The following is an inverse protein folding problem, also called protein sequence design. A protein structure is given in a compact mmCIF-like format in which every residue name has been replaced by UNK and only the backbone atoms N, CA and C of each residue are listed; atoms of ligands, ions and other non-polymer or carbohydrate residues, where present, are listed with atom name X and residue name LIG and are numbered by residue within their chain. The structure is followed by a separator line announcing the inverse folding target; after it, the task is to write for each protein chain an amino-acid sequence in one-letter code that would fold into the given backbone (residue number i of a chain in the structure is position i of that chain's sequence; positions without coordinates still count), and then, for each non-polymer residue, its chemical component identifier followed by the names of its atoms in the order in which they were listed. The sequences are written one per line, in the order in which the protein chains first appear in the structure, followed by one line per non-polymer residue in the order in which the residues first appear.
data_IF_303251543869
#
_entry.id   IF_303251543869
#
_cell.length_a   1.000
_cell.length_b   1.000
_cell.length_c   1.000
_cell.angle_alpha   90.00
_cell.angle_beta   90.00
_cell.angle_gamma   90.00
#
_symmetry.space_group_name_H-M   'P 1'
#
loop_
_entity.id
_entity.type
_entity.pdbx_description
1 polymer ?
#
# COMPACT_ATOMS: atom_id res chain seq x y z
N UNK A 1 45.81 82.95 2.63
CA UNK A 1 45.21 83.27 3.97
C UNK A 1 43.54 83.58 3.74
N UNK A 2 43.03 82.22 4.27
CA UNK A 2 42.74 81.78 6.14
C UNK A 2 42.62 80.04 5.54
N UNK A 3 43.20 79.53 6.75
CA UNK A 3 42.84 78.04 6.91
C UNK A 3 42.08 78.26 8.59
N UNK A 4 41.09 77.19 8.08
CA UNK A 4 40.52 76.07 9.23
C UNK A 4 40.76 74.41 8.86
N UNK A 5 41.04 74.20 10.09
CA UNK A 5 41.01 72.52 10.77
C UNK A 5 40.19 71.86 10.76
N UNK A 6 39.70 70.99 10.27
CA UNK A 6 38.84 69.40 10.73
C UNK A 6 39.56 68.23 11.34
N UNK A 7 39.15 68.51 12.62
CA UNK A 7 39.88 67.38 13.45
C UNK A 7 39.24 65.81 13.13
N UNK A 8 40.42 65.16 13.09
CA UNK A 8 40.34 63.22 13.49
C UNK A 8 39.54 63.10 14.76
N UNK A 9 37.89 62.19 14.41
CA UNK A 9 37.18 61.25 14.51
C UNK A 9 37.89 59.84 14.65
N UNK A 10 37.95 59.17 15.56
CA UNK A 10 38.94 57.98 15.40
C UNK A 10 38.01 57.16 16.03
N UNK A 11 37.22 56.49 14.58
CA UNK A 11 36.09 54.97 15.23
C UNK A 11 36.81 54.37 15.56
N UNK A 12 36.23 54.05 16.82
CA UNK A 12 36.75 52.54 17.77
C UNK A 12 35.82 51.40 17.27
N UNK A 13 36.50 50.43 16.61
CA UNK A 13 35.88 49.17 16.25
C UNK A 13 34.96 48.49 17.58
N UNK A 14 33.93 48.68 17.09
CA UNK A 14 33.04 47.74 17.95
C UNK A 14 32.97 46.40 18.45
N UNK A 15 33.60 45.95 19.10
CA UNK A 15 33.53 44.71 19.38
C UNK A 15 32.05 43.68 19.47
N UNK A 16 31.52 43.28 18.31
CA UNK A 16 30.73 41.79 17.78
C UNK A 16 30.87 41.01 19.14
N UNK A 17 30.32 41.20 20.40
CA UNK A 17 30.06 40.08 20.83
C UNK A 17 29.16 39.10 20.21
N UNK A 18 30.12 38.04 19.69
CA UNK A 18 28.92 37.03 18.99
C UNK A 18 28.08 35.83 20.42
N UNK A 19 27.43 36.53 21.18
CA UNK A 19 26.83 35.82 21.80
C UNK A 19 26.37 34.26 20.83
N UNK A 20 27.20 33.23 21.06
CA UNK A 20 27.04 31.74 21.20
C UNK A 20 25.74 31.20 21.52
N UNK A 21 24.65 31.54 21.39
CA UNK A 21 23.24 30.90 22.33
C UNK A 21 23.50 29.41 22.00
N UNK A 22 24.09 28.90 22.61
CA UNK A 22 24.08 27.09 22.47
C UNK A 22 22.45 26.96 22.34
N UNK A 23 22.00 26.16 21.29
CA UNK A 23 20.40 26.00 20.88
C UNK A 23 20.54 24.83 22.31
N UNK A 24 19.41 24.77 22.98
CA UNK A 24 19.14 23.95 23.59
C UNK A 24 19.18 22.38 23.15
N UNK A 25 19.86 21.35 23.84
CA UNK A 25 20.46 20.32 23.38
C UNK A 25 19.06 19.34 23.76
N UNK A 26 18.02 19.13 22.50
CA UNK A 26 17.37 18.04 22.73
C UNK A 26 17.71 16.83 23.46
N UNK A 27 17.42 15.65 24.03
CA UNK A 27 17.77 14.33 23.99
C UNK A 27 17.06 13.44 22.80
N UNK A 28 18.04 12.47 22.50
CA UNK A 28 17.94 11.65 21.47
C UNK A 28 16.28 11.04 21.72
N UNK A 29 15.86 10.41 22.79
CA UNK A 29 14.75 9.60 23.17
C UNK A 29 14.35 10.99 23.07
N UNK A 30 13.64 11.94 23.32
CA UNK A 30 12.90 13.41 22.72
C UNK A 30 12.88 13.51 21.20
N UNK A 31 13.84 13.57 21.05
CA UNK A 31 13.59 13.49 19.03
C UNK A 31 13.47 12.24 18.61
N UNK A 32 13.59 11.02 18.99
CA UNK A 32 12.65 9.83 18.69
C UNK A 32 11.17 9.99 18.68
N UNK A 33 10.96 10.42 20.05
CA UNK A 33 9.02 10.21 19.99
C UNK A 33 8.92 10.98 18.87
N UNK A 34 9.56 12.56 18.54
CA UNK A 34 8.69 13.54 17.87
C UNK A 34 8.94 13.02 16.50
N UNK A 35 9.66 12.43 16.07
CA UNK A 35 10.12 11.70 14.75
C UNK A 35 9.11 10.69 14.59
N UNK A 36 8.60 9.59 15.83
CA UNK A 36 7.65 9.07 15.18
C UNK A 36 6.42 8.89 15.12
N UNK A 37 5.95 10.39 15.62
CA UNK A 37 4.24 10.64 15.20
C UNK A 37 4.52 11.79 14.09
N UNK A 38 5.52 11.76 13.05
CA UNK A 38 5.26 12.97 12.05
C UNK A 38 5.15 11.80 10.82
N UNK A 39 4.28 12.03 9.67
CA UNK A 39 3.71 11.55 8.78
C UNK A 39 5.07 10.82 8.15
N UNK A 40 5.04 9.50 7.18
CA UNK A 40 6.06 9.13 6.51
C UNK A 40 7.11 10.09 4.88
N UNK A 41 6.28 10.84 4.80
CA UNK A 41 6.61 11.64 4.15
C UNK A 41 7.55 12.48 4.33
N UNK A 42 7.55 12.92 5.89
CA UNK A 42 8.16 14.16 6.14
C UNK A 42 9.54 13.26 6.75
N UNK A 43 9.10 12.12 7.30
CA UNK A 43 10.19 11.01 7.83
C UNK A 43 11.69 11.05 6.44
N UNK A 44 10.97 10.73 5.58
CA UNK A 44 12.04 10.46 4.06
C UNK A 44 12.23 11.43 3.55
N UNK A 45 11.94 12.38 3.73
CA UNK A 45 12.81 14.00 3.65
C UNK A 45 14.14 14.22 4.99
N UNK A 46 13.67 13.82 5.69
CA UNK A 46 14.20 14.10 7.17
C UNK A 46 15.36 12.93 7.33
N UNK A 47 15.74 11.61 6.86
CA UNK A 47 16.93 10.91 6.36
C UNK A 47 17.94 12.00 6.08
N UNK A 48 17.67 13.05 5.57
CA UNK A 48 18.67 13.50 4.34
C UNK A 48 19.45 14.93 5.17
N UNK A 49 18.45 15.00 6.68
CA UNK A 49 18.79 16.23 7.29
C UNK A 49 20.37 16.32 8.12
N UNK A 50 20.23 14.63 8.69
CA UNK A 50 21.84 14.75 9.12
C UNK A 50 21.52 13.02 9.08
N UNK A 51 23.34 12.73 9.70
CA UNK A 51 23.66 11.25 9.63
C UNK A 51 22.77 10.33 10.48
N UNK A 52 22.66 11.47 11.88
CA UNK A 52 22.45 10.48 12.67
C UNK A 52 20.81 10.25 12.84
N UNK A 53 19.79 11.56 12.19
CA UNK A 53 18.84 11.45 11.91
C UNK A 53 18.67 9.93 10.66
N UNK A 54 19.08 9.92 9.72
CA UNK A 54 19.20 9.09 8.74
C UNK A 54 19.36 7.88 9.67
N UNK A 55 20.28 7.49 10.58
CA UNK A 55 20.56 6.50 11.50
C UNK A 55 19.37 5.97 12.19
N UNK A 56 18.65 7.41 13.15
CA UNK A 56 17.62 6.59 14.00
C UNK A 56 16.11 6.24 13.10
N UNK A 57 16.65 7.20 11.77
CA UNK A 57 14.88 6.71 10.77
C UNK A 57 15.31 5.29 10.41
N UNK A 58 16.29 4.43 10.05
CA UNK A 58 16.70 3.26 9.47
C UNK A 58 16.48 2.31 10.53
N UNK A 59 16.72 2.49 11.43
CA UNK A 59 17.10 1.70 12.79
C UNK A 59 15.46 0.47 12.99
N UNK A 60 15.73 -0.65 12.83
CA UNK A 60 14.32 -1.65 13.26
C UNK A 60 13.09 -1.04 14.11
N UNK A 61 14.05 -0.58 15.27
CA UNK A 61 12.83 -0.76 16.34
C UNK A 61 12.52 0.68 16.08
N UNK A 62 13.23 1.64 15.89
CA UNK A 62 12.15 3.06 15.07
C UNK A 62 11.00 2.38 13.99
N UNK A 63 11.38 1.98 13.05
CA UNK A 63 10.49 1.10 12.34
C UNK A 63 8.99 0.22 12.87
N UNK A 64 9.48 -0.39 14.27
CA UNK A 64 8.31 -0.86 15.00
C UNK A 64 7.56 0.32 15.62
N UNK A 65 8.56 0.99 16.24
CA UNK A 65 7.49 2.49 17.05
C UNK A 65 6.75 2.62 16.45
N UNK A 66 7.55 3.78 15.25
CA UNK A 66 6.39 4.24 14.04
C UNK A 66 5.19 3.34 13.98
N UNK A 67 5.59 2.26 13.37
CA UNK A 67 4.06 0.88 13.13
C UNK A 67 3.25 1.38 14.76
N UNK A 68 3.80 0.95 15.62
CA UNK A 68 2.62 1.00 16.71
C UNK A 68 1.84 2.29 17.12
N UNK A 69 3.14 3.26 16.46
CA UNK A 69 2.17 4.43 16.66
C UNK A 69 1.09 4.72 15.20
N UNK A 70 1.06 4.55 14.15
CA UNK A 70 0.10 4.46 13.23
C UNK A 70 -0.42 3.48 13.31
N UNK A 71 -0.63 2.52 14.03
CA UNK A 71 -2.03 1.58 13.85
C UNK A 71 -2.41 1.67 15.02
N UNK A 72 -2.42 3.08 15.91
CA UNK A 72 -3.40 3.36 17.17
C UNK A 72 -4.49 3.85 16.82
N UNK A 73 -5.94 3.62 17.27
CA UNK A 73 -6.96 3.72 16.87
C UNK A 73 -7.47 5.16 16.51
N UNK A 74 -7.23 6.11 17.36
CA UNK A 74 -6.69 7.63 17.17
C UNK A 74 -6.12 7.81 15.80
N UNK A 75 -4.69 7.77 15.39
CA UNK A 75 -4.02 7.51 14.29
C UNK A 75 -4.61 6.97 12.50
N UNK A 76 -5.39 5.59 13.16
CA UNK A 76 -5.23 4.73 11.80
C UNK A 76 -6.11 5.91 10.53
N UNK A 77 -6.90 6.42 10.98
CA UNK A 77 -7.55 7.36 9.89
C UNK A 77 -6.77 7.92 8.98
N UNK A 78 -6.17 9.10 10.19
CA UNK A 78 -5.25 9.98 9.67
C UNK A 78 -3.68 9.49 8.72
N UNK A 79 -3.40 8.35 9.14
CA UNK A 79 -2.37 7.14 8.83
C UNK A 79 -2.54 6.39 7.83
N UNK A 80 -3.90 6.08 7.41
CA UNK A 80 -4.40 5.24 6.30
C UNK A 80 -4.69 5.99 5.07
N UNK A 81 -4.37 5.16 3.77
CA UNK A 81 -4.86 5.78 2.64
C UNK A 81 -5.60 4.47 2.36
N UNK A 82 -6.91 4.93 1.14
CA UNK A 82 -7.27 3.74 0.46
C UNK A 82 -6.09 3.71 -1.27
N UNK A 83 -6.13 2.57 -1.19
CA UNK A 83 -5.22 2.43 -2.58
C UNK A 83 -6.59 1.61 -3.72
N UNK A 84 -6.75 2.49 -4.50
CA UNK A 84 -7.81 1.88 -6.04
C UNK A 84 -7.07 1.68 -6.86
N UNK A 85 -7.68 0.45 -7.56
CA UNK A 85 -7.49 0.25 -9.14
C UNK A 85 -8.56 1.20 -9.87
N UNK A 86 -8.04 1.45 -11.41
CA UNK A 86 -9.13 2.16 -11.88
C UNK A 86 -9.16 1.47 -13.34
N UNK A 87 -9.93 1.34 -14.02
CA UNK A 87 -10.18 0.11 -15.54
C UNK A 87 -8.93 1.14 -16.48
N UNK A 88 -8.51 2.03 -16.24
CA UNK A 88 -6.84 3.23 -17.14
C UNK A 88 -5.58 2.27 -16.49
N UNK A 89 -5.78 0.81 -16.06
CA UNK A 89 -4.13 0.28 -15.12
C UNK A 89 -3.33 1.20 -14.15
N UNK A 90 -3.48 2.41 -13.83
CA UNK A 90 -3.04 3.24 -13.04
C UNK A 90 -3.47 3.15 -11.56
N UNK A 91 -2.96 3.06 -10.82
CA UNK A 91 -3.11 3.16 -9.28
C UNK A 91 -2.87 4.49 -9.04
N UNK A 92 -4.04 4.63 -8.23
CA UNK A 92 -4.05 5.77 -7.05
C UNK A 92 -4.04 5.74 -6.05
N UNK A 93 -4.36 6.52 -5.12
CA UNK A 93 -4.40 6.37 -3.78
C UNK A 93 -5.10 7.95 -3.32
N UNK A 94 -5.59 8.29 -2.38
CA UNK A 94 -6.21 9.05 -1.54
C UNK A 94 -6.08 8.65 0.33
N UNK A 95 -5.80 10.02 0.82
CA UNK A 95 -5.97 9.60 2.82
C UNK A 95 -7.56 9.44 2.79
N UNK A 96 -6.88 8.52 3.66
CA UNK A 96 -8.54 7.42 4.04
C UNK A 96 -9.43 9.15 4.98
N UNK A 97 -8.34 9.85 5.49
CA UNK A 97 -9.41 11.35 6.20
C UNK A 97 -10.09 11.94 5.53
N UNK A 98 -9.76 11.93 4.36
CA UNK A 98 -10.41 12.88 3.44
C UNK A 98 -11.85 12.63 2.83
N UNK A 99 -12.00 11.35 3.49
CA UNK A 99 -13.49 10.70 2.76
C UNK A 99 -14.54 11.09 4.30
N UNK A 100 -13.92 10.94 5.25
CA UNK A 100 -14.37 11.13 6.68
C UNK A 100 -14.97 12.37 7.33
N UNK A 101 -13.50 13.37 6.71
CA UNK A 101 -13.88 14.78 7.70
C UNK A 101 -13.41 15.98 6.56
N UNK A 102 -13.04 15.58 4.87
CA UNK A 102 -12.81 16.77 4.17
C UNK A 102 -14.05 17.09 3.11
N UNK A 103 -14.44 18.52 2.57
CA UNK A 103 -15.45 18.50 1.82
C UNK A 103 -15.25 17.63 0.49
N UNK A 104 -14.14 17.19 0.06
CA UNK A 104 -13.47 16.63 -0.87
C UNK A 104 -12.04 16.07 -1.09
N UNK A 105 -11.99 14.84 -1.23
CA UNK A 105 -11.00 13.98 -1.22
C UNK A 105 -9.39 14.62 -2.78
N UNK A 106 -8.43 14.28 -2.56
CA UNK A 106 -7.84 14.26 -3.87
C UNK A 106 -6.99 13.26 -4.40
N UNK A 107 -6.85 12.39 -5.40
CA UNK A 107 -6.63 10.81 -5.77
C UNK A 107 -5.37 11.30 -6.42
N UNK A 108 -3.96 11.02 -5.74
CA UNK A 108 -2.82 11.00 -6.58
C UNK A 108 -2.43 9.45 -7.26
N UNK A 109 -1.93 9.90 -8.79
CA UNK A 109 -1.11 8.99 -9.43
C UNK A 109 -0.42 7.73 -7.91
N UNK A 110 -0.21 6.79 -8.15
CA UNK A 110 0.79 5.84 -7.83
C UNK A 110 1.83 5.29 -8.76
N UNK A 111 2.95 5.37 -8.79
CA UNK A 111 4.29 4.73 -9.61
C UNK A 111 4.37 3.27 -8.41
N UNK A 112 3.95 1.88 -9.30
CA UNK A 112 3.87 0.84 -8.29
C UNK A 112 5.20 -0.11 -9.58
N UNK A 113 5.40 -0.73 -8.79
CA UNK A 113 6.38 -1.69 -8.95
C UNK A 113 6.04 -2.44 -10.67
N UNK A 114 6.51 -2.44 -11.66
CA UNK A 114 5.44 -3.51 -12.48
C UNK A 114 4.75 -2.84 -13.56
N UNK A 115 4.25 -1.40 -13.00
CA UNK A 115 3.89 -0.59 -13.91
C UNK A 115 4.27 0.05 -15.20
N UNK A 116 5.20 -0.21 -15.93
CA UNK A 116 5.52 -0.13 -17.07
C UNK A 116 5.15 -1.84 -17.93
N UNK A 117 5.52 -2.63 -17.56
CA UNK A 117 4.56 -3.64 -18.06
C UNK A 117 2.75 -3.44 -18.45
N UNK A 118 1.91 -2.33 -18.22
CA UNK A 118 0.81 -1.73 -18.22
C UNK A 118 0.05 -2.83 -17.82
N UNK A 119 -0.28 -3.67 -16.96
CA UNK A 119 -0.64 -5.08 -16.13
C UNK A 119 -1.00 -5.19 -14.81
N UNK A 120 -1.20 -4.22 -13.60
CA UNK A 120 -1.59 -4.79 -12.48
C UNK A 120 -3.13 -5.02 -12.64
N UNK A 121 -3.34 -6.68 -12.40
CA UNK A 121 -4.08 -7.12 -12.50
C UNK A 121 -5.36 -7.54 -10.65
N UNK A 122 -4.52 -7.44 -9.63
CA UNK A 122 -5.02 -7.25 -8.70
C UNK A 122 -4.51 -7.03 -7.46
N UNK A 123 -4.90 -6.48 -6.27
CA UNK A 123 -4.57 -6.35 -5.15
C UNK A 123 -4.97 -7.52 -4.18
N UNK A 124 -3.71 -8.31 -3.73
CA UNK A 124 -3.36 -9.36 -2.75
C UNK A 124 -3.70 -9.31 -1.24
N UNK A 125 -3.94 -8.33 -0.91
CA UNK A 125 -4.23 -7.37 0.61
C UNK A 125 -3.13 -6.64 1.13
N UNK A 126 -3.12 -6.28 2.24
CA UNK A 126 -2.36 -5.17 3.02
C UNK A 126 -2.42 -5.78 4.46
N UNK A 127 -1.32 -5.47 4.71
CA UNK A 127 -0.58 -5.28 6.75
C UNK A 127 0.53 -4.37 6.68
N UNK A 128 0.46 -3.72 8.04
CA UNK A 128 1.44 -2.66 8.46
C UNK A 128 2.07 -2.25 7.70
N UNK A 129 0.85 -1.75 6.43
CA UNK A 129 1.65 -0.96 5.50
C UNK A 129 1.85 -1.11 4.03
N UNK A 130 2.85 -2.56 4.10
CA UNK A 130 2.98 -3.46 2.79
C UNK A 130 1.50 -3.44 2.32
N UNK A 131 1.42 -3.52 0.97
CA UNK A 131 0.98 -3.89 0.19
C UNK A 131 1.63 -4.62 -0.82
N UNK A 132 0.54 -6.33 -0.77
CA UNK A 132 1.33 -7.31 -1.98
C UNK A 132 -0.22 -7.54 -3.00
N UNK A 133 0.65 -7.77 -4.24
CA UNK A 133 -0.19 -7.33 -5.70
C UNK A 133 0.06 -8.39 -6.85
N UNK A 134 -0.71 -8.95 -7.58
CA UNK A 134 0.23 -9.84 -8.63
C UNK A 134 -0.14 -9.06 -10.00
N UNK A 135 0.54 -9.34 -10.65
CA UNK A 135 0.19 -8.67 -12.47
C UNK A 135 0.25 -10.57 -12.50
N UNK A 136 -0.67 -10.98 -13.18
CA UNK A 136 -1.32 -12.23 -13.90
C UNK A 136 -0.33 -12.23 -15.08
N UNK A 137 0.11 -13.38 -15.32
CA UNK A 137 0.82 -13.51 -16.47
C UNK A 137 0.37 -15.31 -17.22
N UNK A 138 0.25 -15.15 -18.09
CA UNK A 138 -0.24 -17.07 -19.08
C UNK A 138 0.69 -17.67 -18.57
N UNK A 139 2.17 -17.79 -18.20
CA UNK A 139 2.70 -18.53 -17.89
C UNK A 139 3.21 -18.18 -16.26
N UNK A 140 3.81 -17.04 -15.85
CA UNK A 140 4.23 -17.03 -14.17
C UNK A 140 3.84 -15.36 -13.89
N UNK A 141 2.68 -15.74 -12.97
CA UNK A 141 2.31 -14.59 -12.02
C UNK A 141 3.80 -14.09 -11.18
N UNK A 142 3.58 -12.42 -11.92
CA UNK A 142 3.90 -11.98 -10.68
C UNK A 142 3.78 -11.09 -9.50
N UNK A 143 4.16 -11.59 -8.63
CA UNK A 143 3.83 -11.25 -6.87
C UNK A 143 5.18 -9.82 -6.45
N UNK A 144 4.80 -9.06 -6.11
CA UNK A 144 4.95 -7.76 -5.20
C UNK A 144 4.95 -7.90 -4.30
N UNK A 145 5.72 -7.37 -3.00
CA UNK A 145 5.66 -6.59 -1.73
C UNK A 145 6.04 -5.35 -1.69
N UNK A 146 5.01 -4.23 -1.97
CA UNK A 146 5.45 -2.92 -1.59
C UNK A 146 4.80 -1.61 -1.09
N UNK A 147 6.09 -1.39 -0.32
CA UNK A 147 5.41 -0.31 0.49
C UNK A 147 5.09 1.10 -0.12
N UNK A 148 3.94 1.44 -0.61
CA UNK A 148 3.89 2.86 -1.36
C UNK A 148 3.90 4.06 -0.60
N UNK A 149 4.76 4.33 0.72
CA UNK A 149 4.73 5.25 1.43
C UNK A 149 6.46 5.71 1.37
N UNK A 150 6.86 4.60 1.52
CA UNK A 150 8.73 4.64 1.08
C UNK A 150 8.79 4.29 0.13
N UNK A 151 8.02 3.78 -0.85
CA UNK A 151 8.30 3.32 -2.59
C UNK A 151 9.21 1.84 -2.40
N UNK A 152 9.70 1.16 -1.14
CA UNK A 152 10.39 0.34 -1.40
C UNK A 152 9.59 -0.82 -1.75
N UNK A 153 10.11 -1.42 -2.61
CA UNK A 153 9.35 -3.19 -3.05
C UNK A 153 10.31 -4.13 -3.22
N UNK A 154 9.91 -5.17 -3.35
CA UNK A 154 10.38 -6.95 -3.13
C UNK A 154 9.45 -7.39 -4.54
N UNK A 155 10.48 -7.70 -5.78
CA UNK A 155 9.41 -9.20 -6.56
C UNK A 155 9.71 -10.25 -5.87
N UNK A 156 8.83 -11.08 -6.04
CA UNK A 156 9.33 -12.45 -5.28
C UNK A 156 9.73 -13.21 -6.40
N UNK A 157 10.37 -14.57 -5.99
CA UNK A 157 11.09 -15.16 -6.96
C UNK A 157 10.00 -15.87 -7.64
N UNK A 158 10.13 -16.25 -9.27
CA UNK A 158 8.90 -16.88 -9.32
C UNK A 158 8.81 -18.14 -9.56
N UNK A 159 7.58 -18.46 -9.33
CA UNK A 159 7.14 -20.37 -9.08
C UNK A 159 7.08 -20.96 -10.28
N UNK A 160 7.78 -21.67 -10.48
CA UNK A 160 8.38 -22.12 -11.75
C UNK A 160 7.51 -23.72 -11.98
N UNK A 161 6.08 -23.51 -12.46
CA UNK A 161 5.41 -24.90 -12.34
C UNK A 161 3.95 -24.98 -12.98
N UNK A 162 3.92 -25.66 -14.14
CA UNK A 162 2.94 -26.43 -15.20
C UNK A 162 1.18 -26.28 -13.74
N UNK A 163 0.82 -25.66 -14.04
CA UNK A 163 -0.31 -25.61 -13.27
C UNK A 163 -2.12 -26.01 -14.45
N UNK A 164 -2.58 -26.65 -13.87
CA UNK A 164 -3.94 -27.26 -14.84
C UNK A 164 -4.99 -26.54 -15.20
N UNK A 165 -5.21 -25.44 -14.23
CA UNK A 165 -6.13 -23.97 -14.90
C UNK A 165 -5.60 -22.97 -14.05
N UNK A 166 -6.37 -22.33 -14.62
CA UNK A 166 -5.80 -20.53 -14.74
C UNK A 166 -6.42 -20.17 -13.23
N UNK A 167 -6.98 -20.51 -12.27
CA UNK A 167 -7.96 -20.49 -11.12
C UNK A 167 -6.53 -20.42 -10.29
N UNK A 168 -5.69 -19.52 -9.66
CA UNK A 168 -4.94 -19.51 -8.43
C UNK A 168 -5.17 -18.45 -7.50
N UNK A 169 -5.46 -18.57 -6.21
CA UNK A 169 -5.47 -18.01 -5.12
C UNK A 169 -4.49 -17.21 -4.25
N UNK A 170 -4.42 -16.16 -4.34
CA UNK A 170 -3.25 -15.74 -3.37
C UNK A 170 -3.76 -15.15 -2.12
N UNK A 171 -3.12 -15.31 -1.27
CA UNK A 171 -2.95 -14.47 0.64
C UNK A 171 -1.67 -13.96 0.94
N UNK A 172 -2.08 -12.83 1.57
CA UNK A 172 -0.96 -11.86 2.16
C UNK A 172 -1.03 -11.64 3.36
N UNK A 173 -0.63 -12.34 4.36
CA UNK A 173 -0.25 -11.40 5.97
C UNK A 173 0.71 -11.59 6.52
N UNK A 174 0.66 -11.48 8.35
CA UNK A 174 1.76 -11.64 8.53
C UNK A 174 1.78 -12.65 9.68
N UNK A 175 3.08 -13.02 10.17
CA UNK A 175 2.71 -14.21 11.28
C UNK A 175 3.78 -13.04 12.79
N UNK A 176 2.79 -12.98 13.21
CA UNK A 176 3.49 -12.15 14.40
C UNK A 176 4.59 -13.32 15.41
N UNK A 177 3.95 -14.49 15.25
CA UNK A 177 4.97 -15.69 15.95
C UNK A 177 6.82 -15.54 15.74
N UNK A 178 6.76 -15.56 14.49
CA UNK A 178 8.11 -15.66 13.49
C UNK A 178 8.51 -13.94 13.40
N UNK A 179 7.58 -13.20 13.47
CA UNK A 179 7.75 -11.94 13.09
C UNK A 179 8.29 -11.98 11.31
N UNK A 180 7.39 -12.37 10.80
CA UNK A 180 7.61 -12.14 9.71
C UNK A 180 6.27 -12.77 8.52
N UNK A 181 6.37 -11.96 7.52
CA UNK A 181 4.91 -11.45 6.14
C UNK A 181 5.32 -13.10 5.58
N UNK A 182 4.29 -13.56 5.35
CA UNK A 182 3.27 -14.53 4.26
C UNK A 182 3.02 -13.93 2.95
N UNK A 183 3.86 -14.74 2.01
CA UNK A 183 2.76 -14.51 0.70
C UNK A 183 2.36 -16.07 0.83
N UNK A 184 1.04 -16.75 0.40
CA UNK A 184 0.45 -18.11 0.41
C UNK A 184 -0.19 -18.21 -0.80
N UNK A 185 0.19 -19.03 -1.95
CA UNK A 185 -0.33 -19.10 -3.60
C UNK A 185 -1.09 -20.43 -2.83
N UNK A 186 -1.99 -20.73 -3.57
CA UNK A 186 -2.87 -21.97 -3.61
C UNK A 186 -3.56 -22.22 -5.24
N UNK A 187 -2.70 -23.38 -5.79
CA UNK A 187 -2.93 -23.73 -7.29
C UNK A 187 -3.50 -25.16 -7.23
N UNK A 188 -4.08 -25.16 -8.46
CA UNK A 188 -4.70 -26.36 -9.24
C UNK A 188 -3.89 -27.32 -10.02
N UNK A 189 -3.88 -28.72 -9.33
CA UNK A 189 -2.52 -29.33 -9.99
C UNK A 189 -3.35 -30.75 -10.51
N UNK A 190 -3.28 -31.21 -11.81
CA UNK A 190 -3.91 -32.49 -12.19
C UNK A 190 -2.79 -33.81 -11.53
N UNK A 191 -3.47 -34.80 -11.15
CA UNK A 191 -2.57 -36.07 -11.16
C UNK A 191 -3.84 -37.25 -11.81
N UNK A 192 -3.12 -37.29 -13.16
CA UNK A 192 -3.83 -38.49 -13.98
C UNK A 192 -5.59 -37.75 -14.28
N UNK A 193 -6.59 -37.89 -13.70
CA UNK A 193 -7.92 -37.62 -13.60
C UNK A 193 -8.70 -37.19 -12.34
N UNK A 194 -8.01 -36.59 -11.56
CA UNK A 194 -8.10 -36.23 -10.56
C UNK A 194 -7.25 -34.49 -10.19
N UNK A 195 -8.11 -33.56 -9.39
CA UNK A 195 -7.24 -32.25 -9.05
C UNK A 195 -6.71 -32.44 -7.71
N UNK A 196 -5.75 -31.72 -7.24
CA UNK A 196 -5.31 -31.78 -5.97
C UNK A 196 -4.67 -29.90 -6.14
N UNK A 197 -5.09 -29.32 -4.97
CA UNK A 197 -4.67 -27.83 -4.14
C UNK A 197 -3.46 -27.96 -4.02
N UNK A 198 -2.30 -27.70 -4.59
CA UNK A 198 -1.21 -27.50 -3.41
C UNK A 198 -0.98 -26.10 -3.42
N UNK A 199 -0.29 -25.97 -2.24
CA UNK A 199 -0.21 -25.26 -1.30
C UNK A 199 1.11 -24.72 -1.64
N UNK A 200 1.70 -23.53 -1.43
CA UNK A 200 3.16 -22.90 -0.99
C UNK A 200 2.86 -21.68 -0.33
N UNK A 201 4.03 -21.56 0.17
CA UNK A 201 4.36 -20.34 1.20
C UNK A 201 5.26 -20.09 0.92
N UNK A 202 5.60 -18.86 1.28
CA UNK A 202 6.93 -17.40 0.90
C UNK A 202 6.77 -16.77 2.04
N UNK A 203 7.58 -17.16 2.19
CA UNK A 203 8.70 -16.55 4.14
C UNK A 203 8.90 -14.93 3.08
N UNK A 204 8.95 -14.04 3.72
CA UNK A 204 9.71 -12.59 2.95
C UNK A 204 11.20 -12.58 4.12
N UNK A 205 11.34 -13.29 5.12
CA UNK A 205 12.21 -13.47 6.19
C UNK A 205 13.18 -14.38 5.45
N UNK A 206 12.49 -15.55 5.20
CA UNK A 206 13.44 -16.58 4.43
C UNK A 206 13.64 -16.68 3.08
N UNK A 207 13.24 -15.69 2.27
CA UNK A 207 13.15 -15.48 1.12
C UNK A 207 13.10 -16.59 0.13
N UNK A 208 12.44 -17.90 0.36
CA UNK A 208 12.09 -19.12 -0.28
C UNK A 208 10.76 -19.46 -0.14
N UNK A 209 9.95 -20.11 -1.51
CA UNK A 209 8.91 -20.58 -1.11
C UNK A 209 8.80 -22.35 -0.66
N UNK A 210 8.10 -22.85 0.07
CA UNK A 210 7.88 -24.23 0.53
C UNK A 210 6.93 -24.13 0.02
N UNK A 211 6.61 -26.11 -0.45
CA UNK A 211 5.30 -26.63 -0.21
C UNK A 211 5.03 -26.91 1.33
N UNK A 212 3.85 -26.67 1.90
CA UNK A 212 3.33 -27.17 2.38
C UNK A 212 2.14 -28.17 2.64
N UNK A 213 0.81 -28.86 3.18
CA UNK A 213 0.08 -29.87 3.23
C UNK A 213 -0.91 -29.02 1.86
N UNK A 214 -1.81 -30.26 1.03
CA UNK A 214 -2.52 -29.71 -0.06
C UNK A 214 -3.54 -29.10 0.97
N UNK A 215 -4.18 -28.11 -0.08
CA UNK A 215 -5.77 -27.40 0.56
C UNK A 215 -6.77 -28.40 0.80
N UNK A 216 -7.43 -28.20 1.77
CA UNK A 216 -8.58 -29.43 1.93
C UNK A 216 -9.65 -29.37 1.49
N UNK A 217 -9.84 -28.42 0.18
CA UNK A 217 -10.96 -27.98 -0.16
C UNK A 217 -10.57 -27.55 -1.90
N UNK A 218 -11.58 -28.03 -2.48
CA UNK A 218 -11.79 -27.43 -4.26
C UNK A 218 -11.90 -26.28 -4.34
N UNK A 219 -10.85 -25.31 -4.68
CA UNK A 219 -10.80 -23.80 -4.83
C UNK A 219 -11.90 -23.70 -6.34
N UNK A 220 -13.00 -22.93 -6.05
CA UNK A 220 -13.77 -22.65 -7.42
C UNK A 220 -13.63 -21.26 -8.15
N UNK A 221 -12.52 -20.38 -7.05
CA UNK A 221 -12.34 -18.65 -7.64
C UNK A 221 -11.07 -18.69 -7.13
N UNK A 222 -10.23 -17.52 -7.81
CA UNK A 222 -9.23 -17.05 -7.69
C UNK A 222 -9.15 -15.92 -6.73
N UNK A 223 -10.21 -15.26 -5.80
CA UNK A 223 -10.27 -14.11 -5.19
C UNK A 223 -9.17 -14.52 -3.98
N UNK A 224 -8.46 -13.62 -3.73
CA UNK A 224 -7.26 -13.36 -2.21
C UNK A 224 -8.37 -14.00 -1.51
N UNK A 225 -7.20 -14.56 -0.66
CA UNK A 225 -7.77 -15.18 0.88
C UNK A 225 -7.13 -13.66 1.88
N UNK A 226 -7.93 -14.06 2.53
CA UNK A 226 -8.30 -12.71 3.47
C UNK A 226 -7.47 -13.11 4.60
N UNK A 227 -6.37 -12.02 5.38
CA UNK A 227 -5.24 -12.17 6.65
C UNK A 227 -6.36 -11.14 7.96
N UNK A 228 -7.00 -12.21 8.67
CA UNK A 228 -7.36 -11.63 9.93
C UNK A 228 -7.12 -12.95 11.28
N UNK A 229 -6.23 -12.51 12.45
CA UNK A 229 -5.86 -12.77 13.78
C UNK A 229 -4.59 -13.77 13.30
N UNK A 230 -4.01 -13.57 12.20
CA UNK A 230 -2.69 -14.18 12.14
C UNK A 230 -2.99 -15.69 11.29
N UNK A 231 -4.20 -16.22 10.32
CA UNK A 231 -4.70 -16.51 9.80
C UNK A 231 -5.41 -15.80 8.21
N UNK A 232 -4.83 -16.72 7.37
CA UNK A 232 -5.41 -16.23 5.62
C UNK A 232 -6.47 -17.65 5.77
N UNK A 233 -7.60 -16.60 4.88
CA UNK A 233 -8.62 -16.77 4.91
C UNK A 233 -9.00 -17.35 3.46
N UNK A 234 -9.54 -18.47 3.22
CA UNK A 234 -10.28 -19.24 1.71
C UNK A 234 -11.41 -19.13 1.94
N UNK A 235 -12.58 -18.83 0.58
CA UNK A 235 -13.55 -19.80 0.31
C UNK A 235 -13.10 -21.06 -0.64
N UNK A 236 -13.58 -21.70 0.02
CA UNK A 236 -13.91 -23.55 -1.03
C UNK A 236 -14.95 -23.98 -0.88
N UNK A 237 -14.74 -25.52 -1.39
CA UNK A 237 -16.05 -26.36 -1.14
C UNK A 237 -15.41 -27.53 -1.00
N UNK A 238 -15.54 -28.12 -0.08
CA UNK A 238 -15.59 -29.44 1.05
C UNK A 238 -15.73 -31.02 0.00
N UNK A 239 -15.51 -31.60 0.01
CA UNK A 239 -15.23 -32.62 -0.40
C UNK A 239 -16.65 -33.81 -0.32
N UNK A 240 -17.25 -33.13 0.47
CA UNK A 240 -18.86 -34.17 0.56
C UNK A 240 -19.44 -34.29 -0.34
N UNK A 241 -20.51 -35.11 -0.83
CA UNK A 241 -21.25 -35.34 -1.34
C UNK A 241 -22.55 -34.09 -2.18
N UNK A 242 -22.13 -32.96 -1.35
CA UNK A 242 -23.29 -31.80 -1.52
C UNK A 242 -22.54 -30.54 -1.61
N UNK A 243 -21.10 -30.58 -2.23
CA UNK A 243 -20.60 -28.90 -2.65
C UNK A 243 -20.74 -28.36 -2.11
N UNK A 244 -20.95 -27.94 -0.47
CA UNK A 244 -21.41 -27.28 0.11
C UNK A 244 -20.22 -26.17 0.20
N UNK A 245 -20.42 -25.04 0.11
CA UNK A 245 -18.89 -23.47 0.44
C UNK A 245 -18.66 -23.78 1.99
N UNK A 246 -17.36 -23.67 2.31
CA UNK A 246 -16.36 -23.31 3.39
C UNK A 246 -15.64 -22.52 3.11
N UNK A 247 -15.19 -21.71 4.72
CA UNK A 247 -14.22 -21.51 4.58
C UNK A 247 -13.22 -22.25 5.48
N UNK A 248 -12.20 -21.69 4.72
CA UNK A 248 -10.38 -22.57 5.29
C UNK A 248 -9.49 -20.93 5.70
N UNK A 249 -9.38 -21.50 7.21
CA UNK A 249 -8.27 -20.78 7.76
C UNK A 249 -7.10 -21.18 7.02
N UNK A 250 -6.00 -20.60 7.14
CA UNK A 250 -4.42 -20.84 7.03
C UNK A 250 -3.68 -20.48 8.00
N UNK A 251 -3.91 -20.94 9.22
CA UNK A 251 -2.94 -20.69 10.31
C UNK A 251 -1.41 -20.19 9.83
N UNK A 252 -0.47 -19.13 9.88
CA UNK A 252 0.59 -18.79 9.32
C UNK A 252 1.74 -19.49 10.07
N UNK A 253 1.63 -19.12 11.47
CA UNK A 253 2.27 -19.30 12.39
C UNK A 253 2.48 -20.85 12.35
N UNK A 254 1.58 -21.98 12.60
CA UNK A 254 1.58 -23.45 12.30
C UNK A 254 1.50 -24.02 11.02
N UNK A 255 1.28 -23.19 10.03
CA UNK A 255 1.30 -23.88 8.65
C UNK A 255 0.04 -24.76 8.76
N UNK A 256 -0.77 -24.63 9.47
CA UNK A 256 -2.28 -25.82 9.55
C UNK A 256 -3.54 -25.53 8.99
N UNK A 257 -4.22 -25.98 8.50
CA UNK A 257 -5.39 -26.10 8.02
C UNK A 257 -6.99 -25.57 9.25
N UNK A 258 -7.90 -24.84 9.26
CA UNK A 258 -8.55 -24.80 10.14
C UNK A 258 -10.38 -24.60 9.15
N UNK A 259 -11.25 -25.20 9.57
CA UNK A 259 -12.53 -24.76 9.04
C UNK A 259 -13.05 -23.83 9.66
N UNK A 260 -13.16 -22.41 9.24
CA UNK A 260 -14.11 -21.30 9.85
C UNK A 260 -15.20 -21.61 9.89
N UNK A 261 -16.03 -21.44 10.93
CA UNK A 261 -17.43 -21.29 11.03
C UNK A 261 -18.36 -20.04 10.51
N UNK A 262 -18.98 -20.26 9.37
CA UNK A 262 -20.17 -19.25 9.47
C UNK A 262 -21.28 -19.04 10.01
N UNK A 263 -21.79 -17.99 10.36
CA UNK A 263 -22.81 -17.87 10.73
C UNK A 263 -24.14 -18.44 10.52
N UNK A 264 -25.33 -18.46 11.59
CA UNK A 264 -26.59 -19.70 11.08
C UNK A 264 -27.34 -19.15 10.51
N UNK A 265 -27.15 -17.87 9.45
CA UNK A 265 -28.05 -17.56 8.78
C UNK A 265 -27.49 -17.80 7.20
N UNK A 266 -25.80 -18.34 7.24
CA UNK A 266 -25.37 -18.62 6.02
C UNK A 266 -26.19 -19.65 5.07
N UNK A 267 -26.06 -19.54 3.67
CA UNK A 267 -26.94 -20.19 3.15
C UNK A 267 -25.81 -21.21 2.62
N UNK A 268 -25.64 -22.72 2.92
CA UNK A 268 -24.09 -23.46 2.33
C UNK A 268 -24.07 -23.49 0.78
N UNK A 269 -25.16 -23.43 0.02
CA UNK A 269 -25.44 -23.50 -1.35
C UNK A 269 -24.96 -21.92 -2.45
N UNK A 270 -24.74 -21.07 -1.18
CA UNK A 270 -23.98 -19.61 -2.00
C UNK A 270 -22.62 -19.62 -1.27
N UNK A 271 -21.77 -18.95 -1.98
CA UNK A 271 -20.60 -18.32 -1.81
C UNK A 271 -20.51 -17.41 -0.73
N UNK A 272 -19.24 -17.49 0.03
CA UNK A 272 -19.72 -16.60 1.23
C UNK A 272 -18.51 -15.39 0.79
N UNK A 273 -19.15 -14.41 1.02
CA UNK A 273 -18.43 -12.92 0.32
C UNK A 273 -17.04 -12.62 2.11
N UNK A 274 -16.00 -13.00 1.89
CA UNK A 274 -14.97 -13.18 3.07
C UNK A 274 -14.27 -11.98 2.96
N UNK A 275 -14.33 -11.37 4.30
CA UNK A 275 -13.39 -10.12 4.53
C UNK A 275 -13.01 -9.26 5.96
N UNK A 276 -12.12 -8.05 5.79
CA UNK A 276 -11.47 -8.03 7.15
C UNK A 276 -12.06 -6.73 7.30
N UNK A 277 -12.69 -6.00 9.03
CA UNK A 277 -13.53 -5.41 9.13
C UNK A 277 -12.93 -4.46 10.45
N UNK A 278 -12.23 -3.72 10.73
CA UNK A 278 -11.97 -3.38 11.45
C UNK A 278 -10.93 -4.63 12.83
N UNK A 279 -10.09 -5.08 11.49
CA UNK A 279 -9.62 -6.30 12.10
C UNK A 279 -10.38 -7.36 12.77
N UNK A 280 -11.77 -7.72 12.47
CA UNK A 280 -11.81 -8.39 12.90
C UNK A 280 -12.67 -9.73 11.23
N UNK A 281 -12.58 -10.67 11.78
CA UNK A 281 -13.40 -11.59 10.42
C UNK A 281 -15.02 -11.21 10.16
N UNK A 282 -15.10 -10.59 8.71
CA UNK A 282 -16.47 -10.21 8.20
C UNK A 282 -16.98 -11.07 7.12
N UNK A 283 -18.34 -11.75 7.30
CA UNK A 283 -18.46 -11.96 5.90
C UNK A 283 -20.00 -11.13 5.46
N UNK A 284 -20.33 -10.67 4.54
CA UNK A 284 -21.39 -9.97 3.97
C UNK A 284 -22.95 -11.44 3.35
N UNK A 285 -24.05 -10.84 3.16
CA UNK A 285 -24.88 -11.47 2.83
C UNK A 285 -25.64 -10.48 2.11
N UNK A 286 -26.20 -10.60 0.73
CA UNK A 286 -27.07 -10.35 -0.19
C UNK A 286 -28.13 -10.40 -0.01
N UNK A 287 -29.44 -9.23 0.11
CA UNK A 287 -30.58 -9.60 0.04
C UNK A 287 -31.26 -8.63 -1.25
N UNK A 288 -32.23 -8.78 -1.55
CA UNK A 288 -33.21 -7.92 -2.53
C UNK A 288 -32.84 -6.60 -2.36
N UNK A 289 -33.35 -5.73 -1.17
CA UNK A 289 -33.15 -4.34 -0.67
C UNK A 289 -31.79 -4.06 -0.08
N UNK A 290 -30.95 -5.05 0.67
CA UNK A 290 -29.96 -4.31 1.65
C UNK A 290 -29.31 -5.40 1.61
N UNK A 291 -27.75 -5.34 2.00
CA UNK A 291 -26.60 -5.97 2.62
C UNK A 291 -26.97 -6.28 4.13
N UNK A 292 -26.48 -7.29 4.79
CA UNK A 292 -26.58 -7.76 6.44
C UNK A 292 -25.05 -7.87 6.32
N UNK A 293 -24.01 -7.09 6.55
CA UNK A 293 -23.23 -7.27 7.76
C UNK A 293 -22.96 -7.75 8.68
N UNK A 294 -21.85 -8.84 8.41
CA UNK A 294 -21.71 -9.90 9.74
C UNK A 294 -20.44 -9.99 10.36
N UNK A 295 -20.00 -9.80 11.52
CA UNK A 295 -18.59 -9.96 12.11
C UNK A 295 -18.34 -11.13 12.80
N UNK A 296 -17.66 -10.92 13.03
CA UNK A 296 -17.10 -12.41 14.32
C UNK A 296 -15.85 -11.81 15.21
N UNK A 297 -16.74 -11.88 16.61
CA UNK A 297 -16.01 -10.81 17.31
C UNK A 297 -14.78 -11.74 18.21
N UNK A 298 -14.91 -13.01 18.09
CA UNK A 298 -13.69 -13.77 18.18
C UNK A 298 -13.62 -14.85 17.20
N UNK A 299 -12.32 -14.79 16.73
CA UNK A 299 -12.33 -15.33 15.48
C UNK A 299 -12.19 -17.00 15.52
N UNK A 300 -12.70 -17.77 14.69
CA UNK A 300 -12.91 -19.31 15.15
C UNK A 300 -14.34 -19.25 16.20
N UNK A 301 -14.77 -18.47 16.64
CA UNK A 301 -15.77 -18.89 17.16
C UNK A 301 -17.34 -19.33 16.84
N UNK A 302 -18.26 -19.95 16.50
CA UNK A 302 -19.34 -19.71 15.67
C UNK A 302 -20.23 -18.92 16.56
N UNK A 303 -20.04 -19.10 17.84
CA UNK A 303 -21.69 -18.27 18.19
C UNK A 303 -21.08 -16.50 19.15
N UNK A 304 -19.57 -16.17 18.27
CA UNK A 304 -19.50 -14.81 18.69
C UNK A 304 -19.56 -14.28 16.98
N UNK A 305 -20.27 -14.67 15.93
CA UNK A 305 -21.12 -14.16 15.10
C UNK A 305 -22.16 -12.62 15.31
N UNK A 306 -21.47 -11.56 14.93
CA UNK A 306 -23.11 -10.66 15.55
C UNK A 306 -23.24 -9.99 14.03
N UNK A 307 -24.58 -9.75 14.13
CA UNK A 307 -24.92 -8.55 12.89
C UNK A 307 -24.52 -7.41 13.12
N UNK A 308 -23.94 -6.83 12.37
CA UNK A 308 -23.01 -5.41 13.02
C UNK A 308 -24.30 -4.50 12.42
N UNK A 309 -24.85 -4.70 11.09
CA UNK A 309 -25.48 -3.74 10.11
C UNK A 309 -26.04 -3.83 8.66
N UNK A 310 -27.27 -3.70 8.81
CA UNK A 310 -28.25 -3.83 7.45
C UNK A 310 -27.49 -2.80 6.55
N UNK A 311 -26.86 -3.05 5.43
CA UNK A 311 -26.94 -1.32 4.71
C UNK A 311 -27.75 -1.27 3.35
N UNK A 312 -28.94 -0.58 3.30
CA UNK A 312 -30.06 -0.46 2.14
C UNK A 312 -28.84 -0.35 0.84
N UNK A 313 -29.53 -0.89 -0.34
CA UNK A 313 -29.24 -0.63 -1.38
C UNK A 313 -29.71 0.84 -2.10
N UNK A 314 -29.10 1.30 -2.74
CA UNK A 314 -28.73 2.95 -3.53
C UNK A 314 -29.71 2.76 -4.45
N UNK A 315 -30.59 3.71 -4.91
CA UNK A 315 -31.40 3.62 -6.22
C UNK A 315 -30.31 4.11 -7.54
N UNK A 316 -29.78 2.97 -8.00
CA UNK A 316 -28.85 3.13 -8.91
C UNK A 316 -29.00 1.30 -10.41
N UNK A 317 -28.81 1.84 -11.44
CA UNK A 317 -29.73 0.04 -12.22
C UNK A 317 -28.65 -0.43 -12.81
N UNK A 318 -27.80 -0.78 -12.41
CA UNK A 318 -26.56 -1.63 -13.14
C UNK A 318 -26.59 -2.50 -12.41
N UNK A 319 -27.05 -4.11 -12.66
CA UNK A 319 -26.60 -5.28 -12.63
C UNK A 319 -25.54 -6.34 -12.50
N UNK A 320 -25.29 -6.59 -11.02
CA UNK A 320 -24.22 -7.68 -10.49
C UNK A 320 -22.48 -6.77 -11.22
N UNK A 321 -21.63 -6.38 -10.45
CA UNK A 321 -21.18 -7.30 -8.75
C UNK A 321 -20.38 -5.76 -7.69
N UNK A 322 -20.41 -6.64 -6.81
CA UNK A 322 -19.75 -6.53 -5.31
C UNK A 322 -20.21 -5.30 -4.66
N UNK A 323 -20.90 -5.53 -3.31
CA UNK A 323 -20.87 -4.86 -2.35
C UNK A 323 -19.50 -5.43 -1.32
N UNK A 324 -18.99 -4.73 -0.67
CA UNK A 324 -17.75 -5.02 -0.03
C UNK A 324 -17.41 -3.69 1.03
N UNK A 325 -17.39 -3.96 2.00
CA UNK A 325 -17.20 -2.83 3.50
C UNK A 325 -15.80 -2.93 3.07
N UNK A 326 -15.24 -1.74 2.97
CA UNK A 326 -13.90 -1.10 3.08
C UNK A 326 -13.44 -0.67 4.47
N UNK A 327 -14.10 -0.16 5.14
CA UNK A 327 -13.06 0.43 6.75
C UNK A 327 -14.67 0.48 7.50
N UNK A 328 -14.34 0.45 8.45
CA UNK A 328 -15.18 0.83 9.69
C UNK A 328 -14.85 1.74 10.96
N UNK A 329 -15.05 3.32 10.80
CA UNK A 329 -14.95 3.87 11.62
C UNK A 329 -15.74 3.54 13.15
N UNK A 330 -14.98 3.76 14.14
CA UNK A 330 -15.45 3.42 15.32
C UNK A 330 -16.76 4.65 16.06
N UNK A 331 -16.76 5.84 15.36
CA UNK A 331 -18.09 6.74 15.15
C UNK A 331 -19.21 6.05 14.48
N UNK A 332 -19.33 4.79 14.26
CA UNK A 332 -20.79 4.24 13.57
C UNK A 332 -20.68 4.56 12.15
N UNK A 333 -19.69 5.24 11.58
CA UNK A 333 -19.05 5.19 10.20
C UNK A 333 -18.92 3.93 9.33
N UNK A 334 -19.44 3.28 8.33
CA UNK A 334 -19.10 2.44 7.44
C UNK A 334 -18.89 2.72 5.79
N UNK A 335 -17.49 2.65 5.46
CA UNK A 335 -17.08 3.20 3.83
C UNK A 335 -17.72 1.65 3.22
N UNK A 336 -18.18 1.45 2.52
CA UNK A 336 -18.61 0.14 1.67
C UNK A 336 -18.65 0.95 0.03
N UNK A 337 -17.76 -0.19 -0.62
CA UNK A 337 -17.44 0.24 -2.21
C UNK A 337 -19.24 -0.99 -2.62
N UNK A 338 -19.89 -0.18 -3.64
CA UNK A 338 -20.98 -0.56 -4.19
C UNK A 338 -20.80 -0.31 -5.98
N UNK A 339 -20.39 -1.43 -6.45
CA UNK A 339 -20.21 -1.58 -8.00
C UNK A 339 -19.21 -0.21 -8.49
N UNK A 340 -18.16 -0.23 -7.69
CA UNK A 340 -16.81 0.75 -7.96
C UNK A 340 -17.23 2.12 -7.39
N UNK A 341 -18.59 2.32 -6.99
CA UNK A 341 -18.77 3.41 -6.36
C UNK A 341 -18.44 3.44 -4.63
N UNK A 342 -17.89 4.26 -4.41
CA UNK A 342 -17.66 4.23 -2.38
C UNK A 342 -18.21 5.05 -2.01
N UNK A 343 -18.98 4.62 -0.66
CA UNK A 343 -20.31 4.90 0.06
C UNK A 343 -20.05 5.25 1.26
N UNK A 344 -20.39 5.87 2.17
CA UNK A 344 -19.75 6.28 3.43
C UNK A 344 -21.15 6.22 4.01
N UNK A 345 -21.64 5.52 4.90
CA UNK A 345 -22.89 5.04 5.73
C UNK A 345 -22.42 5.49 7.01
N UNK A 346 -23.94 6.42 7.57
CA UNK A 346 -23.65 6.15 9.26
C UNK A 346 -24.98 5.25 9.80
N UNK A 347 -24.26 4.76 10.67
CA UNK A 347 -25.11 3.20 11.31
C UNK A 347 -26.37 3.85 11.93
N UNK A 348 -25.91 5.30 13.13
CA UNK A 348 -26.31 5.87 14.12
C UNK A 348 -27.60 6.61 13.31
N UNK A 349 -27.43 7.17 12.15
CA UNK A 349 -27.99 8.34 11.59
C UNK A 349 -29.41 7.30 10.59
N UNK A 350 -28.89 5.93 9.76
CA UNK A 350 -29.01 5.46 8.81
C UNK A 350 -29.11 6.27 7.64
N UNK A 351 -28.03 7.12 7.44
CA UNK A 351 -27.63 8.02 6.47
C UNK A 351 -26.76 7.85 5.65
N UNK A 352 -26.77 7.86 4.43
CA UNK A 352 -25.40 7.67 3.32
C UNK A 352 -25.40 8.92 2.77
N UNK A 353 -23.85 8.84 2.18
CA UNK A 353 -23.40 10.10 2.05
C UNK A 353 -22.56 9.26 0.29
N UNK A 354 -22.32 10.01 -0.49
CA UNK A 354 -20.89 9.83 -1.78
C UNK A 354 -19.87 10.67 -1.58
N UNK A 355 -18.88 10.47 -0.80
CA UNK A 355 -17.33 10.76 -0.79
C UNK A 355 -16.66 11.30 -2.28
N UNK A 356 -16.59 12.71 -2.47
CA UNK A 356 -16.54 13.29 -3.19
C UNK A 356 -14.77 13.19 -3.99
N UNK A 357 -14.52 12.30 -4.93
CA UNK A 357 -12.50 11.86 -4.83
C UNK A 357 -12.53 12.51 -6.35
N UNK A 358 -11.49 14.22 -6.22
CA UNK A 358 -11.32 14.24 -7.35
C UNK A 358 -10.27 13.47 -8.14
N UNK A 359 -10.19 13.22 -9.32
CA UNK A 359 -9.13 12.23 -10.60
C UNK A 359 -10.13 10.96 -10.22
N UNK A 360 -10.78 10.35 -9.36
CA UNK A 360 -11.67 9.33 -10.06
C UNK A 360 -12.97 9.29 -9.05
N UNK A 361 -13.72 8.53 -9.55
CA UNK A 361 -15.07 8.56 -9.57
C UNK A 361 -15.34 6.92 -9.51
N UNK A 362 -14.44 5.99 -9.98
CA UNK A 362 -15.35 4.74 -9.71
C UNK A 362 -13.79 3.79 -9.48
N UNK A 363 -13.98 2.99 -9.04
CA UNK A 363 -12.43 2.06 -8.74
C UNK A 363 -12.98 0.42 -9.05
N UNK A 364 -12.07 -0.12 -9.14
CA UNK A 364 -12.86 -2.30 -9.59
C UNK A 364 -12.16 -2.91 -8.34
N UNK A 365 -11.09 -1.96 -7.53
CA UNK A 365 -10.87 -2.76 -6.62
C UNK A 365 -9.98 -1.20 -5.68
N UNK A 366 -10.32 -1.93 -4.15
CA UNK A 366 -10.06 -0.70 -3.27
C UNK A 366 -9.13 -2.15 -2.00
N UNK A 367 -8.54 -0.96 -1.42
CA UNK A 367 -8.02 -1.33 -0.41
C UNK A 367 -7.01 -0.45 0.94
N UNK A 368 -7.46 -0.43 1.91
CA UNK A 368 -7.13 0.37 3.02
C UNK A 368 -4.81 -0.45 2.93
N UNK A 369 -4.23 1.05 3.09
CA UNK A 369 -3.28 0.46 3.94
C UNK A 369 -2.75 1.64 4.78
N UNK A 370 -1.86 1.01 5.97
CA UNK A 370 -1.37 2.28 6.77
C UNK A 370 -0.14 2.86 6.07
N UNK A 371 0.23 3.88 5.96
CA UNK A 371 1.66 4.80 6.21
C UNK A 371 2.26 4.84 7.03
N UNK A 372 3.37 3.51 6.79
CA UNK A 372 4.30 3.23 7.85
C UNK A 372 5.72 3.24 7.20
N UNK A 373 6.98 3.40 7.97
CA UNK A 373 8.20 2.94 7.11
C UNK A 373 8.61 1.78 7.22
N UNK A 374 7.89 0.69 7.08
CA UNK A 374 8.14 -0.75 7.41
C UNK A 374 8.93 -1.13 5.95
N UNK A 375 9.68 -2.06 6.00
CA UNK A 375 10.73 -1.96 4.56
C UNK A 375 10.07 -3.48 3.97
N UNK A 376 9.78 -3.81 3.09
CA UNK A 376 9.59 -5.39 2.24
C UNK A 376 10.92 -6.21 2.12
N UNK A 377 11.98 -5.32 2.67
CA UNK A 377 13.31 -5.56 2.43
C UNK A 377 14.15 -5.61 3.67
N UNK A 378 13.36 -5.29 5.25
CA UNK A 378 14.20 -5.06 6.42
C UNK A 378 15.44 -6.31 6.47
N UNK A 379 14.86 -7.86 6.20
CA UNK A 379 15.72 -8.67 6.74
C UNK A 379 16.64 -9.20 5.61
N UNK A 380 16.42 -8.76 4.25
CA UNK A 380 17.48 -9.28 3.73
C UNK A 380 18.63 -7.98 3.43
N UNK A 381 18.08 -6.97 3.94
CA UNK A 381 19.81 -6.05 4.13
C UNK A 381 20.44 -6.59 5.31
N UNK A 382 19.95 -7.33 6.15
CA UNK A 382 20.60 -8.06 7.48
C UNK A 382 21.58 -8.85 6.97
N UNK A 383 20.91 -10.02 5.56
CA UNK A 383 21.77 -11.01 5.16
C UNK A 383 23.01 -10.76 4.30
N UNK A 384 23.12 -9.45 3.38
CA UNK A 384 23.66 -9.64 2.71
C UNK A 384 24.44 -8.13 2.84
N UNK A 385 24.49 -7.78 4.24
CA UNK A 385 25.50 -7.13 4.67
C UNK A 385 25.98 -5.51 3.84
N UNK A 386 24.77 -5.24 3.51
CA UNK A 386 25.08 -4.20 2.11
C UNK A 386 24.16 -2.58 2.31
N UNK A 387 25.34 -1.79 2.25
CA UNK A 387 24.88 -0.47 2.78
C UNK A 387 23.64 0.23 1.94
N UNK A 388 23.17 0.56 2.20
CA UNK A 388 22.06 1.63 2.47
C UNK A 388 21.98 2.19 0.95
N UNK A 389 22.44 1.51 -0.54
CA UNK A 389 22.00 1.41 -2.00
C UNK A 389 20.97 1.30 -2.39
N UNK A 390 20.17 1.68 -3.20
CA UNK A 390 19.42 1.28 -3.53
C UNK A 390 18.63 0.17 -4.13
N UNK A 391 18.45 -0.93 -3.72
CA UNK A 391 17.98 -2.22 -3.98
C UNK A 391 17.01 -2.18 -5.24
N UNK A 392 16.04 -1.17 -4.83
CA UNK A 392 14.92 -1.34 -5.43
C UNK A 392 15.07 -0.62 -6.79
N UNK A 393 16.21 0.24 -7.21
CA UNK A 393 16.67 0.39 -8.53
C UNK A 393 17.47 -1.03 -9.03
N UNK A 394 18.21 -2.20 -8.71
CA UNK A 394 19.10 -3.13 -9.10
C UNK A 394 18.33 -4.40 -9.57
N UNK A 395 17.24 -4.17 -8.52
CA UNK A 395 16.25 -5.30 -8.28
C UNK A 395 15.26 -4.86 -9.92
N UNK A 396 15.08 -3.28 -9.82
CA UNK A 396 14.61 -2.87 -11.16
C UNK A 396 15.12 -3.68 -12.61
N UNK A 397 16.16 -2.80 -12.72
CA UNK A 397 17.34 -3.08 -13.81
C UNK A 397 17.09 -4.64 -14.14
N UNK A 398 17.37 -5.33 -13.32
CA UNK A 398 17.66 -6.92 -13.25
C UNK A 398 16.03 -7.42 -13.80
N UNK A 399 15.07 -7.36 -13.15
CA UNK A 399 13.42 -7.22 -13.48
C UNK A 399 13.59 -6.67 -15.26
N UNK A 400 13.74 -5.48 -15.46
CA UNK A 400 13.26 -5.43 -16.59
C UNK A 400 14.34 -6.21 -17.66
N UNK A 401 15.47 -6.44 -17.26
CA UNK A 401 16.29 -7.52 -17.99
C UNK A 401 15.96 -8.66 -18.39
N UNK A 402 15.15 -9.32 -17.36
CA UNK A 402 14.75 -10.49 -17.58
C UNK A 402 13.14 -10.82 -18.21
N UNK A 403 12.80 -9.89 -17.76
CA UNK A 403 11.07 -9.82 -18.17
C UNK A 403 10.75 -9.52 -19.45
N UNK A 404 11.42 -8.43 -19.98
CA UNK A 404 11.44 -7.98 -21.50
C UNK A 404 12.30 -8.22 -22.60
N UNK A 405 13.32 -8.98 -21.86
CA UNK A 405 13.50 -9.73 -22.72
C UNK A 405 13.04 -10.62 -23.77
N UNK A 406 11.95 -10.80 -23.78
CA UNK A 406 11.17 -11.95 -24.29
C UNK A 406 9.94 -10.74 -24.95
N UNK A 407 9.96 -9.90 -24.40
CA UNK A 407 8.90 -8.51 -25.11
C UNK A 407 9.82 -7.44 -25.56
N UNK A 408 10.28 -7.66 -26.65
CA UNK A 408 11.78 -6.29 -27.39
C UNK A 408 10.97 -5.29 -27.64
N UNK A 409 9.67 -5.19 -28.07
CA UNK A 409 8.98 -4.05 -28.42
C UNK A 409 9.26 -3.35 -26.66
N UNK A 410 8.79 -3.49 -25.76
CA UNK A 410 8.74 -3.17 -24.59
C UNK A 410 9.81 -2.85 -23.97
N UNK A 411 10.72 -3.60 -24.46
CA UNK A 411 12.24 -3.15 -23.63
C UNK A 411 12.68 -1.95 -24.36
N UNK A 412 12.85 -1.76 -25.77
CA UNK A 412 13.06 -1.12 -26.79
C UNK A 412 12.53 0.36 -26.64
N UNK A 413 10.85 0.40 -26.58
CA UNK A 413 10.40 1.47 -25.97
C UNK A 413 11.17 2.25 -24.32
N UNK A 414 11.37 1.48 -23.41
CA UNK A 414 12.07 1.51 -22.11
C UNK A 414 13.15 1.91 -22.20
N UNK A 415 13.98 1.21 -23.26
CA UNK A 415 15.66 1.36 -22.97
C UNK A 415 15.57 2.81 -23.80
N UNK A 416 14.39 3.54 -24.72
CA UNK A 416 14.56 4.61 -25.40
C UNK A 416 14.29 6.05 -24.21
N UNK A 417 12.95 5.48 -23.29
CA UNK A 417 12.72 6.41 -22.33
C UNK A 417 13.93 6.60 -21.18
N UNK A 418 14.27 5.89 -21.13
CA UNK A 418 15.58 5.69 -20.29
C UNK A 418 16.18 6.66 -20.31
N UNK A 419 17.01 6.70 -21.67
CA UNK A 419 18.04 7.47 -22.89
C UNK A 419 17.57 8.84 -22.59
N UNK A 420 16.48 9.04 -23.21
CA UNK A 420 15.84 10.75 -22.80
C UNK A 420 15.77 11.30 -21.59
N UNK A 421 15.49 10.48 -20.53
CA UNK A 421 15.43 10.86 -19.03
C UNK A 421 16.83 11.29 -18.48
N UNK A 422 18.04 9.91 -19.18
CA UNK A 422 19.24 10.50 -19.04
C UNK A 422 19.62 11.69 -19.43
N UNK A 423 19.51 12.02 -20.45
CA UNK A 423 19.83 13.25 -21.01
C UNK A 423 18.83 14.17 -20.28
N UNK A 424 17.83 14.44 -20.37
CA UNK A 424 17.02 15.39 -19.50
C UNK A 424 17.97 15.51 -18.64
N UNK A 425 18.10 14.94 -17.41
CA UNK A 425 18.99 15.19 -16.53
C UNK A 425 20.64 15.30 -16.76
N UNK A 426 21.20 15.02 -17.65
CA UNK A 426 21.89 15.55 -17.80
C UNK A 426 22.27 17.09 -18.02
N UNK A 427 21.19 17.31 -19.38
CA UNK A 427 20.98 18.73 -19.51
C UNK A 427 20.30 19.71 -18.48
N UNK A 428 19.38 19.36 -17.59
CA UNK A 428 19.55 19.90 -16.14
C UNK A 428 20.61 20.06 -15.41
N UNK A 429 21.24 18.85 -15.21
CA UNK A 429 22.90 19.15 -14.86
C UNK A 429 23.46 20.31 -15.23
N UNK A 430 23.65 20.37 -16.68
CA UNK A 430 24.71 21.53 -17.47
C UNK A 430 24.23 23.00 -16.93
N UNK A 431 22.80 22.85 -17.23
CA UNK A 431 22.00 24.36 -16.41
C UNK A 431 22.60 24.92 -15.55
N UNK A 432 22.65 24.40 -13.89
CA UNK A 432 23.36 24.62 -13.04
C UNK A 432 24.16 25.12 -13.00
N UNK A 433 25.14 25.19 -13.72
CA UNK A 433 27.10 25.54 -13.78
C UNK A 433 26.88 27.13 -14.86
N UNK A 434 26.05 27.03 -15.50
CA UNK A 434 26.15 28.50 -16.05
C UNK A 434 25.19 29.68 -16.16
N UNK A 435 24.63 29.72 -14.51
CA UNK A 435 24.30 31.14 -14.08
C UNK A 435 24.77 31.72 -12.95
N UNK A 436 26.09 32.09 -13.24
CA UNK A 436 26.80 32.91 -12.18
C UNK A 436 27.41 33.65 -12.28
N UNK A 437 26.92 34.40 -13.36
CA UNK A 437 27.47 36.17 -14.00
C UNK A 437 26.32 37.02 -13.52
N UNK A 438 26.68 38.27 -12.95
CA UNK A 438 25.46 39.08 -12.82
C UNK A 438 26.01 40.09 -14.14
N UNK A 439 24.67 40.84 -14.71
CA UNK A 439 25.10 42.29 -15.07
C UNK A 439 24.35 43.53 -14.12
N UNK A 440 25.02 44.43 -14.12
CA UNK A 440 24.38 45.62 -13.10
C UNK A 440 23.93 46.67 -14.11
N UNK A 441 23.18 47.39 -12.99
CA UNK A 441 22.13 48.47 -13.50
C UNK A 441 22.89 49.18 -14.37
N UNK A 442 22.11 49.69 -15.05
CA UNK A 442 21.55 51.33 -15.49
C UNK A 442 20.37 51.11 -15.94
N UNK A 443 19.55 52.32 -15.22
CA UNK A 443 18.59 53.27 -15.54
C UNK A 443 18.23 53.49 -17.12
N UNK A 444 17.08 54.09 -17.82
CA UNK A 444 16.26 55.35 -17.78
C UNK A 444 15.20 55.03 -18.95
N UNK A 445 13.94 54.89 -17.83
CA UNK A 445 12.67 55.93 -18.87
C UNK A 445 12.04 56.30 -20.21
N UNK A 446 10.69 56.43 -20.44
CA UNK A 446 10.08 55.75 -20.94
C UNK A 446 9.60 56.27 -22.16
N UNK A 447 8.72 55.59 -23.09
CA UNK A 447 7.45 55.89 -23.58
C UNK A 447 7.20 55.12 -25.41
N UNK A 448 7.10 54.88 -26.16
CA UNK A 448 4.68 54.68 -26.35
C UNK A 448 4.90 54.07 -27.12
N UNK A 449 3.62 53.46 -27.21
CA UNK A 449 2.77 53.17 -28.37
C UNK A 449 3.26 52.14 -29.69
N UNK A 450 2.44 51.15 -30.34
CA UNK A 450 1.53 51.20 -30.80
C UNK A 450 1.17 49.99 -30.89
N UNK A 451 -0.15 49.29 -31.39
CA UNK A 451 -1.11 48.24 -31.67
C UNK A 451 -0.73 48.42 -33.25
N UNK A 452 -1.45 46.80 -33.62
CA UNK A 452 -1.38 46.12 -34.90
C UNK A 452 -0.57 45.45 -35.77
N UNK A 453 -0.47 44.50 -36.76
CA UNK A 453 -0.56 43.63 -37.14
C UNK A 453 -0.35 42.68 -36.72
#
# INVERSE_FOLDING_TARGET
MESRDRPSSSRRPSKRVRITATLPHIPDEIILEILCLLPVKSLMRFKCVSKSWREMISDPDFEKKQLAVAARDSGEVYNSRLIMHYPSMKLKSCPLSCLFYEPVGHSVNHEYPGSELGAMNEIIGSYNGLVCFCIRDTENDIIFVWNPSTREFRRLPPISFMQCFHLVAYGFGYDSIADDYKVTRVGCYCIGRYYEYQVRVFSLRGNVWRKIENFPCYLFTDEPGIHVNGSINFGGVGDSENYYWSVVGLDLASESYRMVPLPDCADPNVKPMIMALGGRFCTIFDNDEAVDVWVMEQYGVKKSWNKLVTVPYFPDPMTVDCTKPVFFLRDGAILMEFYGLLVLYNIDRDESTIPTIYGTRHCHEVEVYLETIVSPNAYYRLQAGHQNGGIGRQDKELYIKEVLKDRPKVYNTYTKRLKQEKELQNKKGYNNIALNKSPTNQRNEPESKDHHL
#
